data_IF_606297403698
#
_entry.id   IF_606297403698
#
_cell.length_a   1.000
_cell.length_b   1.000
_cell.length_c   1.000
_cell.angle_alpha   90.00
_cell.angle_beta   90.00
_cell.angle_gamma   90.00
#
_symmetry.space_group_name_H-M   'P 1'
#
loop_
_entity.id
_entity.type
_entity.pdbx_description
1 polymer ?
#
# COMPACT_ATOMS: atom_id res chain seq x y z
N UNK A 1 -10.97 6.36 -49.19
CA UNK A 1 -9.70 7.33 -48.10
C UNK A 1 -10.01 8.67 -48.42
N UNK A 2 -9.91 9.66 -47.67
CA UNK A 2 -9.98 11.15 -48.29
C UNK A 2 -8.70 11.45 -47.00
N UNK A 3 -7.82 12.34 -47.47
CA UNK A 3 -6.74 13.21 -47.00
C UNK A 3 -7.15 14.69 -47.46
N UNK A 4 -6.80 15.46 -46.18
CA UNK A 4 -6.45 16.75 -46.06
C UNK A 4 -5.06 17.55 -45.70
N UNK A 5 -4.18 18.18 -45.83
CA UNK A 5 -3.68 18.38 -45.46
C UNK A 5 -3.53 20.30 -45.08
N UNK A 6 -3.79 20.54 -44.40
CA UNK A 6 -3.69 21.61 -43.39
C UNK A 6 -2.33 22.28 -42.81
N UNK A 7 -1.65 23.22 -43.12
CA UNK A 7 -0.14 23.86 -42.59
C UNK A 7 0.47 22.48 -42.68
N UNK A 8 1.18 22.20 -41.80
CA UNK A 8 2.01 20.91 -41.43
C UNK A 8 1.28 19.48 -40.79
N UNK A 9 -0.26 19.70 -40.77
CA UNK A 9 -0.86 18.68 -40.52
C UNK A 9 -1.70 18.05 -41.69
N UNK A 10 -1.53 16.71 -41.59
CA UNK A 10 -2.13 15.49 -42.71
C UNK A 10 -3.55 15.37 -41.63
N UNK A 11 -4.26 15.80 -42.24
CA UNK A 11 -6.10 14.90 -41.69
C UNK A 11 -6.17 13.61 -42.90
N UNK A 12 -6.77 12.35 -41.99
CA UNK A 12 -6.93 11.57 -42.79
C UNK A 12 -8.44 10.64 -42.51
N UNK A 13 -9.64 10.71 -43.36
CA UNK A 13 -10.67 9.94 -43.16
C UNK A 13 -10.35 8.39 -43.69
N UNK A 14 -10.70 7.26 -42.89
CA UNK A 14 -10.59 6.36 -43.40
C UNK A 14 -11.34 5.45 -42.93
N UNK A 15 -11.97 4.69 -43.83
CA UNK A 15 -13.41 3.76 -43.36
C UNK A 15 -13.21 2.63 -44.29
N UNK A 16 -13.32 1.49 -42.75
CA UNK A 16 -13.28 -0.27 -43.36
C UNK A 16 -14.44 -0.69 -42.56
N UNK A 17 -15.20 -0.63 -41.28
CA UNK A 17 -16.31 -1.19 -40.86
C UNK A 17 -16.38 -0.02 -40.43
N UNK A 18 -15.83 0.70 -39.20
CA UNK A 18 -16.32 2.32 -38.93
C UNK A 18 -15.39 3.18 -39.67
N UNK A 19 -16.00 4.50 -39.52
CA UNK A 19 -15.31 5.38 -39.70
C UNK A 19 -14.21 5.62 -38.87
N UNK A 20 -13.08 6.01 -38.94
CA UNK A 20 -11.81 6.60 -37.92
C UNK A 20 -11.29 7.97 -38.59
N UNK A 21 -11.02 9.26 -38.12
CA UNK A 21 -10.30 10.23 -38.19
C UNK A 21 -9.05 10.30 -37.26
N UNK A 22 -8.22 10.59 -38.15
CA UNK A 22 -7.04 10.39 -37.50
C UNK A 22 -5.95 11.91 -38.14
N UNK A 23 -5.22 12.64 -36.91
CA UNK A 23 -4.53 13.40 -37.52
C UNK A 23 -2.70 13.67 -36.98
N UNK A 24 -2.02 13.76 -37.87
CA UNK A 24 -0.66 13.34 -37.82
C UNK A 24 0.29 14.48 -38.36
N UNK A 25 1.61 15.00 -37.56
CA UNK A 25 2.45 15.77 -37.86
C UNK A 25 3.37 15.22 -38.80
N UNK A 26 3.49 14.40 -39.14
CA UNK A 26 4.91 13.59 -39.33
C UNK A 26 4.58 12.34 -40.60
N UNK A 27 3.28 12.11 -40.67
CA UNK A 27 3.41 10.26 -41.36
C UNK A 27 3.14 11.07 -43.18
N UNK A 28 3.27 10.44 -43.54
CA UNK A 28 2.49 10.83 -45.35
C UNK A 28 1.10 10.23 -45.41
N UNK A 29 0.37 10.81 -46.50
CA UNK A 29 -0.99 10.40 -46.59
C UNK A 29 -1.86 8.90 -46.83
N UNK A 30 -0.42 8.42 -47.62
CA UNK A 30 -0.74 6.35 -48.06
C UNK A 30 0.98 6.26 -48.45
N UNK A 31 1.46 5.21 -47.89
CA UNK A 31 2.27 4.71 -48.47
C UNK A 31 2.26 3.01 -49.04
N UNK A 32 1.22 3.06 -49.40
CA UNK A 32 1.01 1.84 -50.35
C UNK A 32 0.49 0.42 -49.58
N UNK A 33 0.70 0.63 -47.90
CA UNK A 33 0.47 -0.42 -46.44
C UNK A 33 -1.32 -1.18 -47.20
N UNK A 34 -1.36 -2.24 -46.63
CA UNK A 34 -2.47 -2.79 -46.49
C UNK A 34 -2.31 -3.24 -45.14
N UNK A 35 -4.01 -3.72 -44.50
CA UNK A 35 -4.26 -4.46 -43.38
C UNK A 35 -5.09 -5.59 -44.08
N UNK A 36 -5.08 -7.04 -43.52
CA UNK A 36 -5.57 -8.15 -44.03
C UNK A 36 -6.81 -8.26 -42.91
N UNK A 37 -7.89 -8.38 -43.54
CA UNK A 37 -9.57 -7.98 -42.78
C UNK A 37 -10.17 -9.35 -43.40
N UNK A 38 -11.03 -9.59 -42.38
CA UNK A 38 -12.19 -10.59 -43.13
C UNK A 38 -13.44 -10.31 -43.02
N UNK A 39 -13.31 -10.29 -44.31
CA UNK A 39 -15.10 -9.30 -45.16
C UNK A 39 -16.08 -10.45 -45.45
N UNK A 40 -17.48 -10.46 -44.82
CA UNK A 40 -18.52 -11.38 -45.60
C UNK A 40 -18.94 -10.50 -46.82
N UNK A 41 -18.64 -11.13 -47.69
CA UNK A 41 -19.12 -11.03 -49.32
C UNK A 41 -20.03 -12.03 -49.62
N UNK A 42 -21.01 -11.45 -50.28
CA UNK A 42 -22.01 -12.62 -50.61
C UNK A 42 -22.68 -13.88 -49.86
N UNK A 43 -22.54 -13.80 -48.55
CA UNK A 43 -22.68 -14.43 -47.52
C UNK A 43 -21.51 -15.37 -46.92
N UNK A 44 -20.37 -15.79 -47.95
CA UNK A 44 -19.19 -16.36 -47.46
C UNK A 44 -18.29 -15.27 -47.33
N UNK A 45 -17.58 -15.57 -45.88
CA UNK A 45 -16.00 -15.20 -45.29
C UNK A 45 -15.13 -14.97 -46.48
N UNK A 46 -14.17 -14.25 -46.65
CA UNK A 46 -13.27 -13.92 -47.29
C UNK A 46 -12.15 -12.62 -46.77
N UNK A 47 -10.59 -13.42 -47.05
CA UNK A 47 -9.84 -12.19 -46.54
C UNK A 47 -9.88 -11.45 -48.05
N UNK A 48 -9.78 -10.08 -47.58
CA UNK A 48 -9.42 -9.03 -48.34
C UNK A 48 -8.65 -8.29 -48.02
N UNK A 49 -7.30 -7.76 -48.09
CA UNK A 49 -5.93 -6.65 -47.97
C UNK A 49 -7.19 -5.42 -48.39
N UNK A 50 -7.12 -4.32 -47.75
CA UNK A 50 -7.74 -2.92 -47.13
C UNK A 50 -6.77 -1.84 -46.91
N UNK A 51 -6.76 -0.86 -48.24
CA UNK A 51 -5.96 0.17 -47.75
C UNK A 51 -5.73 1.10 -46.17
N UNK A 52 -4.32 1.07 -45.69
CA UNK A 52 -4.57 1.52 -44.77
C UNK A 52 -3.60 2.61 -44.16
N UNK A 53 -3.80 3.83 -43.97
CA UNK A 53 -2.81 4.85 -43.83
C UNK A 53 -1.86 4.66 -42.59
N UNK A 54 -0.79 4.92 -43.25
CA UNK A 54 -0.01 4.70 -42.20
C UNK A 54 0.38 5.14 -40.85
N UNK A 55 -1.06 6.30 -40.63
CA UNK A 55 -1.50 6.85 -39.51
C UNK A 55 -2.33 5.88 -38.63
N UNK A 56 -2.79 5.09 -39.22
CA UNK A 56 -3.52 4.35 -38.44
C UNK A 56 -2.69 2.84 -37.89
N UNK A 57 -1.76 2.24 -38.68
CA UNK A 57 -1.14 1.84 -38.47
C UNK A 57 -0.05 1.72 -37.47
N UNK A 58 0.44 2.54 -37.76
CA UNK A 58 0.82 3.19 -36.78
C UNK A 58 0.76 3.14 -34.98
N UNK A 59 -0.34 4.21 -34.92
CA UNK A 59 -1.26 3.98 -34.26
C UNK A 59 -1.80 2.81 -33.25
N UNK A 60 -2.29 2.02 -34.26
CA UNK A 60 -2.42 0.48 -33.27
C UNK A 60 -1.08 0.26 -32.95
N UNK A 61 -0.05 0.01 -33.24
CA UNK A 61 1.32 -0.60 -32.90
C UNK A 61 1.61 0.30 -31.42
N UNK A 62 0.98 1.18 -31.55
CA UNK A 62 1.52 1.95 -29.74
C UNK A 62 0.51 1.99 -28.59
N UNK A 63 0.01 0.54 -28.68
CA UNK A 63 -0.99 0.24 -27.61
C UNK A 63 -1.25 0.00 -25.97
N UNK A 64 0.13 1.54 -25.97
CA UNK A 64 0.76 1.07 -24.19
C UNK A 64 -0.37 1.26 -23.28
N UNK A 65 -1.05 2.01 -23.19
CA UNK A 65 -2.17 3.01 -22.22
C UNK A 65 -3.15 1.61 -21.76
N UNK A 66 -3.62 1.11 -22.97
CA UNK A 66 -4.62 0.33 -22.64
C UNK A 66 -4.10 -1.35 -21.65
N UNK A 67 -2.84 -1.94 -22.72
CA UNK A 67 -2.01 -2.65 -21.80
C UNK A 67 -1.44 -2.66 -20.51
N UNK A 68 -1.35 -1.16 -20.27
CA UNK A 68 -1.20 -0.54 -18.91
C UNK A 68 -2.05 -1.01 -17.88
N UNK A 69 -3.31 -0.86 -17.90
CA UNK A 69 -4.93 -0.49 -17.61
C UNK A 69 -5.03 -2.00 -16.99
N UNK A 70 -4.98 -2.87 -18.11
CA UNK A 70 -4.99 -4.31 -18.15
C UNK A 70 -4.67 -4.93 -16.76
N UNK A 71 -3.28 -4.41 -16.95
CA UNK A 71 -2.22 -4.99 -16.41
C UNK A 71 -2.66 -4.86 -14.57
N UNK A 72 -2.94 -3.41 -14.63
CA UNK A 72 -3.19 -2.74 -13.20
C UNK A 72 -4.55 -3.23 -12.94
N UNK A 73 -5.18 -4.13 -13.71
CA UNK A 73 -6.73 -4.07 -13.65
C UNK A 73 -6.77 -5.99 -12.79
N UNK A 74 -5.78 -6.62 -13.47
CA UNK A 74 -5.76 -8.04 -13.43
C UNK A 74 -4.56 -7.81 -11.91
N UNK A 75 -3.79 -6.93 -11.58
CA UNK A 75 -3.05 -7.33 -10.37
C UNK A 75 -3.54 -6.33 -9.39
N UNK A 76 -4.34 -5.89 -9.31
CA UNK A 76 -4.99 -4.79 -8.42
C UNK A 76 -5.40 -5.62 -7.17
N UNK A 77 -4.74 -5.45 -5.99
CA UNK A 77 -5.57 -6.28 -5.02
C UNK A 77 -6.02 -5.16 -4.27
N UNK A 78 -8.00 -5.74 -4.63
CA UNK A 78 -8.55 -4.55 -4.15
C UNK A 78 -8.72 -4.80 -2.51
N UNK A 79 -7.85 -4.05 -1.92
CA UNK A 79 -8.90 -3.28 -0.28
C UNK A 79 -9.58 -2.23 -0.98
N UNK A 80 -10.63 -1.87 -0.33
CA UNK A 80 -11.25 -0.33 -0.50
C UNK A 80 -10.29 0.62 0.51
N UNK A 81 -10.01 1.72 0.06
CA UNK A 81 -8.57 2.66 0.80
C UNK A 81 -9.36 3.74 0.62
N UNK A 82 -9.27 4.82 1.35
CA UNK A 82 -9.68 6.37 1.03
C UNK A 82 -8.44 7.46 0.77
N UNK A 83 -7.22 6.47 0.20
CA UNK A 83 -5.85 7.30 0.67
C UNK A 83 -5.52 7.18 -0.39
N UNK A 84 -4.73 8.47 -1.00
CA UNK A 84 -4.60 8.21 -2.70
C UNK A 84 -3.18 8.16 -2.95
N UNK A 85 -2.07 8.28 -1.63
CA UNK A 85 -0.48 8.81 -1.68
C UNK A 85 -0.02 7.40 -1.82
N UNK A 86 0.85 7.21 -3.40
CA UNK A 86 2.39 6.85 -3.27
C UNK A 86 2.59 5.90 -4.69
N UNK A 87 3.37 6.30 -5.50
CA UNK A 87 3.93 6.27 -6.68
C UNK A 87 5.32 6.51 -7.21
N UNK A 88 6.27 5.67 -7.00
CA UNK A 88 7.27 5.45 -7.92
C UNK A 88 8.52 6.07 -7.81
N UNK A 89 9.64 4.87 -7.85
CA UNK A 89 10.99 5.09 -8.03
C UNK A 89 11.96 4.30 -8.08
N UNK A 90 12.15 3.29 -9.52
CA UNK A 90 13.52 2.88 -9.64
C UNK A 90 13.66 2.12 -10.97
N UNK A 91 14.39 2.30 -11.71
CA UNK A 91 14.83 1.99 -12.85
C UNK A 91 16.21 0.50 -12.93
N UNK A 92 15.60 -0.70 -12.64
CA UNK A 92 16.85 -1.98 -13.10
C UNK A 92 15.93 -2.51 -14.24
N UNK A 93 16.88 -3.88 -14.65
CA UNK A 93 16.33 -4.66 -15.91
C UNK A 93 15.17 -5.44 -15.51
N UNK A 94 14.55 -5.77 -16.70
CA UNK A 94 12.86 -5.78 -16.14
C UNK A 94 13.22 -7.50 -16.04
N UNK A 95 13.19 -8.01 -14.82
CA UNK A 95 12.71 -9.48 -14.37
C UNK A 95 10.79 -9.56 -14.44
N UNK A 96 10.30 -10.82 -14.60
CA UNK A 96 9.16 -11.16 -15.80
C UNK A 96 8.28 -9.98 -13.95
N UNK A 97 7.20 -9.73 -14.77
CA UNK A 97 5.74 -8.76 -12.93
C UNK A 97 5.72 -10.04 -12.25
N UNK A 98 6.21 -11.21 -12.65
CA UNK A 98 5.34 -12.43 -11.62
C UNK A 98 6.74 -12.71 -10.97
N UNK A 99 7.67 -12.90 -11.37
CA UNK A 99 8.88 -13.09 -10.47
C UNK A 99 9.31 -11.55 -9.51
N UNK A 100 8.78 -10.81 -9.77
CA UNK A 100 9.03 -9.29 -9.46
C UNK A 100 8.03 -9.43 -7.70
N UNK A 101 7.02 -9.82 -8.44
CA UNK A 101 5.85 -9.99 -6.87
C UNK A 101 6.52 -10.91 -6.17
N UNK A 102 6.51 -12.19 -6.64
CA UNK A 102 7.54 -13.12 -5.75
C UNK A 102 8.55 -12.83 -5.13
N UNK A 103 9.21 -12.05 -5.45
CA UNK A 103 10.51 -11.56 -4.20
C UNK A 103 9.83 -10.66 -3.09
N UNK A 104 9.15 -9.64 -4.48
CA UNK A 104 8.24 -8.31 -3.02
C UNK A 104 7.72 -8.85 -1.88
N UNK A 105 6.59 -9.95 -2.36
CA UNK A 105 5.99 -10.42 -1.25
C UNK A 105 6.87 -11.07 0.17
N UNK A 106 8.08 -12.06 -0.76
CA UNK A 106 9.07 -12.68 0.49
C UNK A 106 9.80 -11.10 1.21
N UNK A 107 10.43 -10.34 0.55
CA UNK A 107 11.02 -9.41 1.26
C UNK A 107 9.89 -8.71 2.22
N UNK A 108 8.81 -8.08 1.95
CA UNK A 108 7.41 -8.05 2.79
C UNK A 108 7.15 -8.71 3.64
N UNK A 109 7.00 -9.77 3.98
CA UNK A 109 6.81 -10.63 4.68
C UNK A 109 8.12 -10.95 5.53
N UNK A 110 9.12 -10.93 5.23
CA UNK A 110 10.13 -11.00 6.37
C UNK A 110 10.92 -9.83 7.11
N UNK A 111 10.56 -8.26 6.43
CA UNK A 111 10.27 -7.13 6.95
C UNK A 111 9.40 -7.59 8.02
N UNK A 112 7.88 -7.69 7.59
CA UNK A 112 6.59 -7.97 8.95
C UNK A 112 6.94 -8.85 10.02
N UNK A 113 7.92 -10.11 9.74
CA UNK A 113 7.78 -10.76 10.57
C UNK A 113 9.27 -10.12 11.51
N UNK A 114 10.01 -9.39 10.86
CA UNK A 114 11.13 -8.68 11.53
C UNK A 114 10.55 -7.65 12.65
N UNK A 115 9.75 -6.86 12.06
CA UNK A 115 9.19 -6.24 12.79
C UNK A 115 8.04 -6.17 13.85
N UNK A 116 7.93 -7.93 13.73
CA UNK A 116 6.69 -8.38 14.84
C UNK A 116 7.49 -9.25 16.22
N UNK A 117 8.74 -9.45 15.46
CA UNK A 117 10.31 -10.29 16.34
C UNK A 117 10.96 -9.20 17.43
N UNK A 118 10.74 -7.56 16.74
CA UNK A 118 11.63 -6.40 17.36
C UNK A 118 11.08 -6.71 18.65
N UNK A 119 11.37 -6.43 19.82
CA UNK A 119 10.65 -6.30 21.32
C UNK A 119 9.92 -5.02 21.04
N UNK A 120 8.45 -5.12 21.40
CA UNK A 120 7.89 -4.26 21.59
C UNK A 120 8.93 -3.55 22.85
N UNK A 121 8.64 -2.10 22.84
CA UNK A 121 9.61 -1.13 23.84
C UNK A 121 8.68 -2.03 25.26
N UNK A 122 9.71 -3.12 25.85
CA UNK A 122 9.32 -3.66 26.79
C UNK A 122 9.96 -2.68 28.64
N UNK A 123 8.96 -2.54 29.17
CA UNK A 123 8.85 -1.81 30.37
C UNK A 123 8.66 0.23 30.29
N UNK A 124 7.81 0.25 30.09
CA UNK A 124 7.15 1.05 31.33
C UNK A 124 8.14 1.52 32.04
N UNK A 125 9.01 2.35 32.11
CA UNK A 125 10.49 3.05 33.06
C UNK A 125 9.87 3.25 33.86
N UNK A 126 8.63 4.34 34.25
CA UNK A 126 7.52 4.73 35.78
C UNK A 126 7.34 3.58 36.08
N UNK A 127 7.51 3.88 37.32
CA UNK A 127 6.95 2.86 38.85
C UNK A 127 5.28 3.66 38.51
N UNK A 128 4.25 2.66 38.62
CA UNK A 128 2.92 3.32 38.81
C UNK A 128 2.10 2.68 40.08
N UNK A 129 1.18 3.06 40.64
CA UNK A 129 0.68 2.78 41.73
C UNK A 129 -0.38 1.90 41.12
N UNK A 130 -0.63 0.83 41.58
CA UNK A 130 -1.60 0.10 41.40
C UNK A 130 -2.08 -0.88 42.57
N UNK A 131 -3.60 -1.06 42.55
CA UNK A 131 -4.26 -1.68 43.61
C UNK A 131 -4.18 -3.37 43.60
N UNK A 132 -4.13 -3.95 44.35
CA UNK A 132 -4.22 -5.51 44.97
C UNK A 132 -5.74 -5.98 44.27
N UNK A 133 -6.82 -5.26 45.24
CA UNK A 133 -8.18 -5.65 44.32
C UNK A 133 -8.89 -4.83 44.17
N UNK A 134 -10.26 -5.02 43.63
CA UNK A 134 -11.12 -4.12 43.24
C UNK A 134 -11.55 -3.22 44.26
N UNK A 135 -11.44 -3.53 45.76
CA UNK A 135 -12.42 -3.00 46.72
C UNK A 135 -10.86 -2.41 47.36
N UNK A 136 -11.27 -1.25 48.15
CA UNK A 136 -10.36 -0.57 49.59
C UNK A 136 -9.82 -1.61 50.28
N UNK A 137 -10.74 -2.67 50.58
CA UNK A 137 -10.32 -3.76 51.89
C UNK A 137 -9.81 -5.38 51.70
N UNK A 138 -10.08 -5.26 49.96
CA UNK A 138 -9.49 -6.66 49.60
C UNK A 138 -8.18 -6.99 49.58
N UNK A 139 -7.10 -7.64 50.13
CA UNK A 139 -6.41 -8.50 49.69
C UNK A 139 -4.75 -7.08 49.95
N UNK A 140 -5.56 -6.54 51.04
CA UNK A 140 -4.22 -5.39 51.93
C UNK A 140 -2.67 -6.26 52.36
N UNK A 141 -1.95 -5.62 51.72
CA UNK A 141 -0.61 -5.89 52.19
C UNK A 141 0.12 -5.55 53.24
N UNK A 142 1.31 -5.66 54.00
CA UNK A 142 2.07 -4.84 55.04
C UNK A 142 2.76 -4.15 54.09
N UNK A 143 2.87 -2.73 53.93
CA UNK A 143 3.44 -1.64 53.69
C UNK A 143 4.85 -2.10 54.37
N UNK A 144 5.78 -2.36 52.83
CA UNK A 144 7.84 -2.52 52.94
C UNK A 144 8.33 -1.20 54.04
N UNK A 145 8.61 0.10 53.69
CA UNK A 145 8.85 0.96 54.78
C UNK A 145 8.44 0.83 56.04
N UNK A 146 6.75 1.08 56.26
CA UNK A 146 6.30 0.53 57.38
C UNK A 146 7.04 -0.28 58.10
N UNK A 147 7.01 -1.58 57.58
CA UNK A 147 7.55 -2.52 58.23
C UNK A 147 9.02 -2.56 58.77
N UNK A 148 9.83 -1.97 58.06
CA UNK A 148 11.25 -1.47 58.16
C UNK A 148 11.23 -0.28 59.36
N UNK A 149 10.47 0.45 59.62
CA UNK A 149 10.04 1.19 60.78
C UNK A 149 9.49 0.68 62.10
N UNK A 150 9.82 -0.66 62.12
CA UNK A 150 8.66 -1.57 63.21
C UNK A 150 7.11 -1.38 62.98
N UNK A 151 6.35 -0.43 61.85
CA UNK A 151 5.10 -0.48 62.06
C UNK A 151 4.17 -1.60 61.07
N UNK A 152 3.12 -1.84 61.88
CA UNK A 152 2.78 -2.97 60.51
C UNK A 152 1.34 -2.37 60.07
N UNK A 153 1.65 -1.46 58.99
CA UNK A 153 0.68 -0.73 58.45
C UNK A 153 -0.03 -1.56 57.27
N UNK A 154 -0.99 -1.60 56.93
CA UNK A 154 -1.36 -2.39 55.65
C UNK A 154 -1.77 -1.54 54.55
N UNK A 155 -1.50 -1.57 53.68
CA UNK A 155 -1.97 -1.03 51.84
C UNK A 155 -2.34 -1.96 51.14
N UNK A 156 -3.82 -1.70 50.25
CA UNK A 156 -4.40 -2.12 49.73
C UNK A 156 -3.56 -1.69 48.16
N UNK A 157 -2.41 -0.61 48.25
CA UNK A 157 -1.58 0.09 46.71
C UNK A 157 -0.15 -0.57 46.78
N UNK A 158 0.46 -1.07 45.31
CA UNK A 158 1.30 -1.58 45.13
C UNK A 158 2.72 -0.93 43.79
N UNK A 159 3.51 -1.26 44.02
CA UNK A 159 4.11 -0.43 42.75
C UNK A 159 4.05 -1.59 41.54
N UNK A 160 3.76 -1.26 40.26
CA UNK A 160 3.77 -1.96 39.18
C UNK A 160 4.91 -2.80 38.72
N UNK A 161 5.99 -2.21 39.12
CA UNK A 161 7.42 -2.40 38.70
C UNK A 161 8.21 -3.19 39.73
N UNK A 162 7.80 -2.66 40.90
CA UNK A 162 8.70 -3.46 41.92
C UNK A 162 8.07 -4.51 42.65
N UNK A 163 6.50 -4.57 42.24
CA UNK A 163 5.72 -5.25 43.07
C UNK A 163 5.56 -5.40 44.65
N UNK A 164 6.11 -4.81 45.24
CA UNK A 164 6.09 -3.89 46.81
C UNK A 164 4.93 -3.23 47.36
N UNK A 165 4.22 -3.59 48.09
CA UNK A 165 3.54 -3.24 48.68
C UNK A 165 3.63 -1.57 49.74
N UNK A 166 3.52 -0.36 48.96
CA UNK A 166 3.47 0.69 49.67
C UNK A 166 1.98 1.61 50.16
N UNK A 167 2.48 2.25 51.00
CA UNK A 167 1.24 3.39 51.52
C UNK A 167 1.22 4.37 50.69
N UNK A 168 -0.12 4.84 50.98
CA UNK A 168 -0.08 5.77 49.56
C UNK A 168 -1.33 6.65 49.73
N UNK A 169 -1.67 7.27 50.74
CA UNK A 169 -2.74 8.47 52.14
C UNK A 169 -1.92 9.90 51.79
N UNK A 170 -2.99 10.65 52.43
CA UNK A 170 -2.50 12.30 52.61
C UNK A 170 -1.21 12.13 53.46
N UNK A 171 -1.77 11.66 54.95
CA UNK A 171 -0.62 11.58 55.63
C UNK A 171 0.32 10.40 55.93
N UNK A 172 0.55 9.40 54.73
CA UNK A 172 1.73 8.92 54.36
C UNK A 172 1.79 8.48 52.93
N UNK A 173 2.70 8.60 52.58
CA UNK A 173 3.64 8.73 51.47
C UNK A 173 4.82 7.57 51.15
N UNK A 174 4.74 6.63 51.22
CA UNK A 174 5.80 5.48 51.50
C UNK A 174 5.69 5.18 49.55
N UNK A 175 5.18 5.19 49.13
CA UNK A 175 5.49 5.03 47.69
C UNK A 175 6.36 5.97 47.04
N UNK A 176 6.03 7.20 46.94
CA UNK A 176 7.36 8.26 46.90
C UNK A 176 8.60 7.99 47.14
N UNK A 177 8.94 8.10 48.78
CA UNK A 177 9.96 7.93 49.50
C UNK A 177 10.57 6.44 49.32
N UNK A 178 9.86 5.74 49.08
CA UNK A 178 10.82 4.16 48.33
C UNK A 178 11.60 4.71 46.88
N UNK A 179 10.81 5.18 46.11
CA UNK A 179 11.45 5.38 44.70
C UNK A 179 12.15 7.08 44.64
N UNK A 180 12.51 7.44 45.39
CA UNK A 180 13.07 8.32 45.92
C UNK A 180 14.44 7.99 46.83
N UNK A 181 14.45 7.18 47.00
CA UNK A 181 15.53 6.14 47.41
C UNK A 181 16.53 5.41 46.53
N UNK A 182 15.80 5.05 45.31
CA UNK A 182 16.21 4.47 44.27
C UNK A 182 17.56 5.63 43.38
#
# INVERSE_FOLDING_TARGET
MRRLWKDNLLFVKWKDTKEVTMCSSFHKAYSGDSTRRRVKEAGQWRYKNIPVPDAIKDYNGWGGVDLSDALIQYYSVRGKTMRWLLAIGRSETPMTHKQFREVLIKELVAEAKAAAAAPRPTLSTTCMLMYFGQTATAQRRVCVLCKDQGNKVKTPVYCSKCNDALCFTPNRNCFQEYHMRM
#
